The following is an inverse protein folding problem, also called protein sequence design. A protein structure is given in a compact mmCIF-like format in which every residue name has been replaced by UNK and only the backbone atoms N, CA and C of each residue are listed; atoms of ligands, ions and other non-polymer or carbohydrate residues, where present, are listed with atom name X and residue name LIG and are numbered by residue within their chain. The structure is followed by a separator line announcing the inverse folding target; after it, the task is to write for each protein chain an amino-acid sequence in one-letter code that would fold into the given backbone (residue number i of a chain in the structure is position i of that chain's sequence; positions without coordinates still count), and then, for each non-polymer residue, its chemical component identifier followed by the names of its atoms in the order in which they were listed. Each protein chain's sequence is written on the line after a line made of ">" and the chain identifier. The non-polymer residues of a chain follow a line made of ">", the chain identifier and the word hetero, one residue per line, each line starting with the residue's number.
data_IF_049347766844
#
_entry.id   IF_049347766844
#
_cell.length_a   1.000
_cell.length_b   1.000
_cell.length_c   1.000
_cell.angle_alpha   90.00
_cell.angle_beta   90.00
_cell.angle_gamma   90.00
#
_symmetry.space_group_name_H-M   'P 1'
#
loop_
_entity.id
_entity.type
_entity.pdbx_description
1 polymer ?
#
# COMPACT_ATOMS: atom_id res chain seq x y z
N UNK A 1 61.09 0.51 -52.29
CA UNK A 1 60.39 0.34 -51.94
C UNK A 1 60.01 -1.32 -51.17
N UNK A 2 60.56 -1.45 -49.73
CA UNK A 2 60.66 -2.97 -48.89
C UNK A 2 60.44 -2.37 -47.97
N UNK A 3 60.18 -1.50 -47.29
CA UNK A 3 60.09 -0.91 -46.15
C UNK A 3 58.41 -0.61 -45.73
N UNK A 4 57.73 -0.54 -46.88
CA UNK A 4 56.04 -0.94 -46.49
C UNK A 4 55.07 -1.83 -46.30
N UNK A 5 55.70 -2.93 -46.62
CA UNK A 5 55.21 -4.19 -46.56
C UNK A 5 54.97 -4.68 -44.83
N UNK A 6 56.35 -4.43 -44.35
CA UNK A 6 56.49 -5.12 -42.65
C UNK A 6 55.36 -4.08 -41.33
N UNK A 7 54.81 -2.73 -41.73
CA UNK A 7 54.30 -2.03 -40.86
C UNK A 7 52.70 -2.66 -40.91
N UNK A 8 52.43 -3.09 -42.22
CA UNK A 8 50.88 -3.52 -42.13
C UNK A 8 50.93 -5.11 -41.36
N UNK A 9 51.45 -6.02 -41.04
CA UNK A 9 51.07 -7.13 -40.44
C UNK A 9 51.63 -7.13 -38.90
N UNK A 10 52.10 -5.75 -38.25
CA UNK A 10 52.68 -6.01 -36.69
C UNK A 10 51.37 -5.57 -35.36
N UNK A 11 49.92 -5.34 -36.42
CA UNK A 11 49.01 -4.93 -35.82
C UNK A 11 47.54 -6.37 -35.79
N UNK A 12 47.84 -7.60 -35.82
CA UNK A 12 47.55 -8.64 -36.23
C UNK A 12 47.03 -9.87 -34.94
N UNK A 13 48.25 -9.61 -34.06
CA UNK A 13 48.29 -10.15 -33.14
C UNK A 13 48.27 -9.36 -32.42
N UNK A 14 47.47 -8.82 -31.52
CA UNK A 14 47.13 -8.22 -30.15
C UNK A 14 46.13 -9.09 -29.32
N UNK A 15 46.97 -10.02 -28.79
CA UNK A 15 46.26 -11.52 -28.12
C UNK A 15 45.33 -10.39 -27.15
N UNK A 16 43.96 -10.85 -26.99
CA UNK A 16 43.49 -10.23 -25.84
C UNK A 16 44.07 -10.35 -24.19
N UNK A 17 44.92 -9.13 -24.28
CA UNK A 17 45.81 -9.31 -23.32
C UNK A 17 44.30 -9.19 -21.86
N UNK A 18 44.57 -9.66 -20.41
CA UNK A 18 43.22 -10.01 -19.87
C UNK A 18 42.72 -8.84 -19.37
N UNK A 19 43.30 -7.62 -19.25
CA UNK A 19 43.55 -6.65 -18.73
C UNK A 19 42.72 -5.56 -19.53
N UNK A 20 42.70 -5.56 -21.01
CA UNK A 20 41.81 -4.69 -21.51
C UNK A 20 40.24 -4.89 -21.33
N UNK A 21 40.44 -3.44 -21.00
CA UNK A 21 38.26 -3.10 -21.36
C UNK A 21 37.55 -3.23 -22.20
N UNK A 22 36.58 -4.02 -22.56
CA UNK A 22 35.94 -4.46 -22.98
C UNK A 22 34.61 -3.56 -23.38
N UNK A 23 33.93 -3.41 -24.32
CA UNK A 23 32.87 -3.18 -24.32
C UNK A 23 31.58 -4.17 -24.76
N UNK A 24 30.68 -3.73 -23.61
CA UNK A 24 29.47 -4.78 -23.48
C UNK A 24 28.32 -4.19 -23.96
N UNK A 25 27.26 -4.57 -24.26
CA UNK A 25 25.61 -4.23 -24.00
C UNK A 25 25.08 -5.58 -23.82
N UNK A 26 24.53 -4.67 -22.58
CA UNK A 26 23.17 -5.98 -22.13
C UNK A 26 22.24 -5.58 -22.42
N UNK A 27 21.26 -7.10 -22.98
CA UNK A 27 19.82 -6.42 -23.64
C UNK A 27 18.77 -7.43 -22.76
N UNK A 28 18.18 -6.97 -21.58
CA UNK A 28 16.79 -7.28 -21.17
C UNK A 28 16.12 -7.75 -21.71
N UNK A 29 15.45 -8.84 -22.38
CA UNK A 29 14.22 -9.46 -23.07
C UNK A 29 12.77 -9.89 -22.03
N UNK A 30 11.82 -9.25 -22.33
CA UNK A 30 10.39 -9.97 -21.83
C UNK A 30 10.24 -10.77 -22.40
N UNK A 31 10.02 -12.53 -21.87
CA UNK A 31 9.76 -13.71 -22.62
C UNK A 31 10.53 -14.89 -22.60
N UNK A 32 9.84 -15.88 -23.21
CA UNK A 32 11.54 -16.79 -22.86
C UNK A 32 12.05 -16.85 -24.16
N UNK A 33 13.75 -17.69 -24.20
CA UNK A 33 14.37 -17.96 -25.38
C UNK A 33 13.37 -18.31 -26.51
N UNK A 34 13.14 -19.35 -26.71
CA UNK A 34 12.51 -20.23 -27.39
C UNK A 34 11.14 -19.75 -28.18
N UNK A 35 10.56 -19.01 -27.64
CA UNK A 35 9.79 -17.94 -28.65
C UNK A 35 10.31 -16.36 -29.25
N UNK A 36 11.55 -16.68 -29.52
CA UNK A 36 11.83 -15.35 -29.81
C UNK A 36 11.63 -14.11 -29.63
N UNK A 37 11.87 -13.70 -28.34
CA UNK A 37 10.69 -12.26 -28.07
C UNK A 37 12.19 -11.51 -28.69
N UNK A 38 10.98 -10.44 -29.45
CA UNK A 38 11.49 -8.97 -29.58
C UNK A 38 11.58 -8.16 -29.10
N UNK A 39 12.58 -7.22 -29.18
CA UNK A 39 12.66 -5.89 -28.32
C UNK A 39 13.33 -6.08 -27.06
N UNK A 40 13.37 -5.30 -26.09
CA UNK A 40 14.62 -5.33 -24.73
C UNK A 40 14.71 -4.15 -24.52
N UNK A 41 15.21 -3.57 -23.36
CA UNK A 41 15.93 -2.74 -22.12
C UNK A 41 17.49 -3.15 -22.82
N UNK A 42 18.14 -2.02 -23.44
CA UNK A 42 19.42 -2.26 -23.39
C UNK A 42 20.54 -1.35 -22.20
N UNK A 43 21.68 -2.01 -21.90
CA UNK A 43 22.47 -0.92 -21.18
C UNK A 43 23.75 -1.11 -21.57
N UNK A 44 24.77 -0.31 -21.51
CA UNK A 44 25.98 -0.49 -22.01
C UNK A 44 27.00 -0.78 -20.79
N UNK A 45 27.64 -1.57 -20.70
CA UNK A 45 28.65 -1.65 -19.73
C UNK A 45 30.18 -2.10 -20.32
N UNK A 46 31.18 -2.06 -18.80
CA UNK A 46 32.69 -2.71 -19.66
C UNK A 46 32.70 -3.41 -18.74
N UNK A 47 33.47 -4.30 -19.55
CA UNK A 47 34.34 -5.38 -18.54
C UNK A 47 35.42 -5.58 -19.26
N UNK A 48 36.21 -6.69 -17.83
CA UNK A 48 38.17 -7.32 -18.26
C UNK A 48 37.60 -8.23 -18.39
N UNK A 49 38.83 -9.29 -19.31
CA UNK A 49 38.69 -10.41 -19.29
C UNK A 49 39.22 -11.61 -18.40
N UNK A 50 40.25 -10.42 -17.69
CA UNK A 50 40.59 -11.12 -16.17
C UNK A 50 39.92 -11.53 -14.90
N UNK A 51 38.53 -10.61 -14.97
CA UNK A 51 37.40 -10.91 -14.02
C UNK A 51 37.15 -11.80 -14.10
N UNK A 52 37.14 -12.25 -15.22
CA UNK A 52 36.13 -13.93 -15.72
C UNK A 52 35.35 -13.58 -15.78
N UNK A 53 34.24 -14.67 -16.11
CA UNK A 53 32.87 -14.61 -15.94
C UNK A 53 32.15 -14.32 -14.81
N UNK A 54 32.68 -14.40 -13.96
CA UNK A 54 31.32 -14.95 -12.66
C UNK A 54 31.45 -13.06 -11.96
N UNK A 55 32.19 -12.81 -12.49
CA UNK A 55 32.56 -11.25 -12.13
C UNK A 55 31.42 -10.35 -13.24
N UNK A 56 31.74 -10.83 -14.33
CA UNK A 56 30.17 -10.37 -15.34
C UNK A 56 28.85 -10.47 -14.68
N UNK A 57 28.83 -11.91 -14.62
CA UNK A 57 27.65 -12.61 -14.35
C UNK A 57 26.77 -11.60 -13.44
N UNK A 58 27.99 -11.48 -11.66
CA UNK A 58 27.65 -10.28 -11.09
C UNK A 58 26.86 -9.29 -11.58
N UNK A 59 27.85 -8.31 -12.23
CA UNK A 59 27.49 -7.31 -12.78
C UNK A 59 26.30 -7.25 -13.63
N UNK A 60 26.19 -8.34 -14.62
CA UNK A 60 24.71 -8.48 -15.42
C UNK A 60 23.35 -8.58 -14.34
N UNK A 61 23.50 -9.61 -13.63
CA UNK A 61 22.33 -9.70 -12.41
C UNK A 61 22.21 -8.18 -11.54
N UNK A 62 23.36 -7.58 -11.08
CA UNK A 62 23.03 -6.20 -10.27
C UNK A 62 22.60 -5.11 -11.00
N UNK A 63 22.91 -5.26 -12.10
CA UNK A 63 22.25 -4.12 -13.34
C UNK A 63 20.56 -4.78 -13.42
N UNK A 64 19.63 -5.89 -13.21
CA UNK A 64 18.68 -6.37 -13.20
C UNK A 64 17.93 -5.64 -12.10
N UNK A 65 18.47 -4.99 -10.91
CA UNK A 65 17.72 -4.55 -10.15
C UNK A 65 17.70 -2.97 -10.12
N UNK A 66 18.68 -2.42 -10.81
CA UNK A 66 18.46 -1.07 -11.25
C UNK A 66 17.59 -0.63 -12.27
N UNK A 67 17.47 0.40 -12.64
CA UNK A 67 17.04 1.27 -14.11
C UNK A 67 18.14 1.15 -14.76
N UNK A 68 17.24 0.66 -16.42
CA UNK A 68 15.89 0.79 -16.82
C UNK A 68 14.70 -0.91 -16.43
N UNK A 69 15.98 -1.66 -15.84
CA UNK A 69 15.03 -3.04 -15.57
C UNK A 69 14.14 -3.58 -13.81
N UNK A 70 14.08 -2.31 -13.54
CA UNK A 70 13.56 -2.76 -11.94
C UNK A 70 12.20 -3.21 -12.56
N UNK A 71 11.09 -3.30 -13.15
CA UNK A 71 10.14 -3.90 -13.69
C UNK A 71 10.67 -5.49 -13.61
N UNK A 72 11.59 -5.85 -14.07
CA UNK A 72 11.79 -7.23 -15.00
C UNK A 72 12.66 -8.49 -13.55
N UNK A 73 11.46 -9.98 -13.43
CA UNK A 73 12.64 -10.58 -12.89
C UNK A 73 12.78 -11.76 -14.08
N UNK A 74 14.16 -12.23 -13.59
CA UNK A 74 14.69 -13.05 -14.24
C UNK A 74 14.10 -14.26 -14.57
N UNK A 75 13.58 -14.92 -15.41
CA UNK A 75 13.25 -16.76 -16.07
C UNK A 75 13.88 -17.46 -15.87
N UNK A 76 15.25 -17.41 -16.36
CA UNK A 76 16.33 -17.85 -16.71
C UNK A 76 17.64 -17.26 -16.14
N UNK A 77 18.59 -18.27 -15.05
CA UNK A 77 19.93 -17.65 -14.89
C UNK A 77 20.89 -17.95 -16.33
N UNK A 78 20.94 -18.04 -16.81
CA UNK A 78 21.38 -18.47 -18.73
C UNK A 78 21.20 -17.21 -18.99
N UNK A 79 22.83 -16.34 -19.31
CA UNK A 79 23.24 -16.00 -20.50
C UNK A 79 23.20 -16.22 -21.51
N UNK A 80 22.96 -15.38 -22.41
CA UNK A 80 22.82 -16.01 -24.05
C UNK A 80 23.78 -15.27 -24.68
N UNK A 81 24.75 -14.95 -25.50
CA UNK A 81 25.84 -14.53 -26.35
C UNK A 81 25.78 -14.49 -27.66
N UNK A 82 25.71 -13.71 -28.55
CA UNK A 82 25.85 -13.47 -29.75
C UNK A 82 27.17 -13.54 -30.52
N UNK A 83 27.48 -14.89 -30.83
CA UNK A 83 29.14 -14.95 -31.12
C UNK A 83 29.64 -14.43 -32.90
N UNK A 84 28.13 -14.06 -33.39
CA UNK A 84 28.51 -13.11 -34.96
C UNK A 84 27.35 -12.35 -35.27
N UNK A 85 27.85 -11.54 -35.96
CA UNK A 85 27.41 -10.18 -35.95
C UNK A 85 25.45 -10.28 -36.92
N UNK A 86 25.47 -11.22 -37.64
CA UNK A 86 23.82 -11.97 -38.43
C UNK A 86 23.16 -13.10 -37.37
N UNK A 87 24.34 -13.53 -36.69
CA UNK A 87 23.40 -15.09 -35.64
C UNK A 87 22.09 -14.47 -35.28
N UNK A 88 21.41 -15.63 -35.97
CA UNK A 88 19.98 -15.66 -35.23
C UNK A 88 19.78 -15.73 -33.73
N UNK A 89 18.89 -15.22 -33.26
CA UNK A 89 18.34 -15.79 -31.60
C UNK A 89 19.04 -17.48 -31.52
N UNK A 90 18.45 -18.28 -32.00
CA UNK A 90 18.77 -19.98 -32.29
C UNK A 90 20.25 -20.39 -32.08
N UNK A 91 21.26 -19.79 -32.70
CA UNK A 91 22.46 -19.80 -32.59
C UNK A 91 23.24 -18.60 -31.55
N UNK A 92 22.37 -18.41 -30.77
CA UNK A 92 23.46 -17.82 -29.51
C UNK A 92 23.80 -19.17 -28.08
N UNK A 93 25.08 -18.64 -27.44
CA UNK A 93 25.64 -19.69 -26.83
C UNK A 93 25.22 -18.80 -25.62
N UNK A 94 24.94 -19.89 -24.86
CA UNK A 94 24.99 -19.94 -23.13
C UNK A 94 26.62 -19.96 -22.61
N UNK A 95 26.39 -18.61 -22.20
CA UNK A 95 27.91 -18.61 -21.53
C UNK A 95 28.35 -18.89 -20.41
N UNK A 96 29.44 -19.86 -19.74
CA UNK A 96 29.64 -20.44 -18.71
C UNK A 96 31.15 -19.91 -18.82
N UNK A 97 32.03 -20.14 -16.96
CA UNK A 97 33.27 -19.83 -17.14
C UNK A 97 34.42 -20.45 -18.34
N UNK A 98 34.05 -21.55 -18.62
CA UNK A 98 34.89 -22.92 -19.37
C UNK A 98 34.83 -21.90 -21.10
N UNK A 99 33.53 -21.31 -21.47
CA UNK A 99 33.17 -21.46 -22.30
C UNK A 99 33.59 -19.50 -22.52
N UNK A 100 33.42 -18.80 -21.72
CA UNK A 100 33.53 -17.02 -21.81
C UNK A 100 34.92 -16.80 -22.74
N UNK A 101 35.91 -17.12 -22.12
CA UNK A 101 37.14 -16.63 -22.83
C UNK A 101 37.17 -17.20 -24.61
N UNK A 102 36.62 -17.86 -24.65
CA UNK A 102 36.38 -18.87 -26.48
C UNK A 102 35.52 -18.05 -27.05
N UNK A 103 34.68 -17.69 -26.62
CA UNK A 103 33.31 -17.11 -27.41
C UNK A 103 34.09 -15.79 -27.63
N UNK A 104 34.37 -14.81 -26.52
CA UNK A 104 34.91 -13.31 -26.76
C UNK A 104 35.95 -13.36 -27.95
N UNK A 105 36.69 -14.45 -28.16
CA UNK A 105 37.59 -14.57 -29.08
C UNK A 105 37.27 -14.90 -30.03
N UNK A 106 36.65 -15.92 -30.49
CA UNK A 106 35.61 -16.30 -31.31
C UNK A 106 34.66 -14.84 -32.19
N UNK A 107 34.06 -14.19 -31.22
CA UNK A 107 33.92 -13.10 -31.79
C UNK A 107 33.98 -12.05 -31.81
N UNK A 108 35.49 -11.76 -31.49
CA UNK A 108 36.53 -10.31 -32.47
C UNK A 108 37.02 -11.19 -33.63
N UNK A 109 37.35 -12.11 -33.57
CA UNK A 109 37.84 -13.08 -35.01
C UNK A 109 37.22 -12.29 -36.33
N UNK A 110 35.65 -12.97 -36.14
CA UNK A 110 34.43 -12.80 -36.78
C UNK A 110 34.56 -11.31 -36.86
N UNK A 111 35.28 -10.54 -36.05
CA UNK A 111 34.65 -8.82 -36.19
C UNK A 111 35.99 -8.00 -36.91
N UNK A 112 37.13 -8.28 -37.20
CA UNK A 112 38.58 -8.04 -37.47
C UNK A 112 38.23 -8.05 -38.88
N UNK A 113 37.62 -8.16 -39.42
CA UNK A 113 36.59 -7.79 -40.89
C UNK A 113 35.94 -6.94 -41.53
N UNK A 114 35.59 -6.27 -40.17
CA UNK A 114 34.62 -5.00 -40.46
C UNK A 114 35.11 -3.60 -40.06
N UNK A 115 35.04 -2.67 -40.78
CA UNK A 115 35.89 -1.75 -41.32
C UNK A 115 35.62 -0.19 -39.90
N UNK A 116 34.59 -0.70 -39.33
CA UNK A 116 34.22 0.56 -38.41
C UNK A 116 34.27 0.81 -37.00
N UNK A 117 35.74 -0.29 -36.24
CA UNK A 117 35.99 0.22 -35.24
C UNK A 117 35.50 -0.13 -33.75
N UNK A 118 33.88 -0.04 -33.81
CA UNK A 118 32.88 -0.14 -32.36
C UNK A 118 33.11 -1.42 -32.47
N UNK A 119 33.66 -2.38 -31.72
CA UNK A 119 33.28 -4.06 -31.48
C UNK A 119 32.56 -3.25 -29.94
N UNK A 120 31.83 -4.53 -29.92
CA UNK A 120 30.59 -4.23 -28.44
C UNK A 120 30.40 -5.59 -28.50
N UNK A 121 30.37 -6.69 -27.63
CA UNK A 121 30.17 -7.61 -27.12
C UNK A 121 28.95 -7.63 -26.83
N UNK A 122 27.62 -8.28 -27.15
CA UNK A 122 26.31 -8.26 -27.10
C UNK A 122 25.79 -9.61 -26.09
N UNK A 123 24.83 -9.35 -24.80
CA UNK A 123 24.61 -10.59 -24.00
C UNK A 123 23.06 -10.36 -23.96
N UNK A 124 22.38 -11.40 -23.97
CA UNK A 124 21.19 -11.48 -23.74
C UNK A 124 20.49 -12.44 -22.56
N UNK A 125 19.79 -11.29 -21.79
CA UNK A 125 19.16 -11.86 -20.56
C UNK A 125 17.15 -11.68 -20.45
N UNK A 126 16.77 -13.36 -20.10
CA UNK A 126 15.50 -13.28 -20.60
C UNK A 126 15.08 -13.47 -19.04
N UNK A 127 13.94 -12.65 -19.08
CA UNK A 127 13.17 -12.30 -17.98
C UNK A 127 11.27 -12.06 -18.37
N UNK A 128 10.79 -12.15 -17.05
CA UNK A 128 9.30 -12.05 -16.38
C UNK A 128 8.79 -10.95 -15.92
N UNK A 129 7.79 -10.38 -16.26
CA UNK A 129 7.41 -9.35 -15.35
C UNK A 129 7.91 -9.89 -14.10
N UNK A 130 7.55 -8.59 -13.24
CA UNK A 130 7.90 -9.42 -11.37
C UNK A 130 6.66 -9.08 -11.53
N UNK A 131 6.23 -10.10 -10.19
CA UNK A 131 4.90 -9.94 -9.66
C UNK A 131 4.54 -8.84 -8.91
N UNK A 132 3.84 -8.26 -8.86
CA UNK A 132 3.07 -7.66 -8.15
C UNK A 132 2.87 -7.81 -7.13
N UNK A 133 3.51 -6.91 -5.68
CA UNK A 133 2.97 -7.52 -4.26
C UNK A 133 1.46 -7.39 -4.24
N UNK A 134 1.00 -8.08 -3.72
CA UNK A 134 -0.55 -8.14 -3.49
C UNK A 134 -0.74 -7.39 -2.83
N UNK A 135 -1.75 -6.30 -2.96
CA UNK A 135 -2.43 -5.01 -2.15
C UNK A 135 -2.58 -5.46 -0.85
N UNK A 136 -1.71 -4.46 0.09
CA UNK A 136 -2.25 -4.59 1.14
C UNK A 136 -3.45 -4.14 2.05
N UNK A 137 -3.80 -3.30 1.49
CA UNK A 137 -5.27 -2.18 1.39
C UNK A 137 -5.90 -2.23 0.13
N UNK A 138 -7.50 -2.26 0.16
CA UNK A 138 -8.06 -1.92 -0.64
C UNK A 138 -8.71 -0.23 -1.18
N UNK A 139 -8.95 0.18 -2.19
CA UNK A 139 -9.69 1.36 -2.35
C UNK A 139 -10.98 0.96 -1.75
N UNK A 140 -11.80 1.71 -0.90
CA UNK A 140 -13.07 1.61 -0.24
C UNK A 140 -14.02 2.05 -2.31
N UNK A 141 -14.87 0.99 -2.62
CA UNK A 141 -15.52 1.00 -3.88
C UNK A 141 -17.24 0.53 -3.38
N UNK A 142 -17.83 0.85 -4.19
CA UNK A 142 -19.30 0.40 -4.03
C UNK A 142 -19.19 -1.54 -4.17
N UNK A 143 -18.42 -1.49 -4.79
CA UNK A 143 -18.41 -3.35 -5.16
C UNK A 143 -17.93 -3.86 -3.75
N UNK A 144 -17.35 -3.50 -3.47
CA UNK A 144 -16.24 -3.76 -2.11
C UNK A 144 -17.25 -3.58 -1.32
N UNK A 145 -18.09 -2.60 -0.74
CA UNK A 145 -18.87 -2.65 0.48
C UNK A 145 -19.62 -4.11 0.23
N UNK A 146 -20.54 -4.18 -1.36
CA UNK A 146 -21.69 -5.18 -1.09
C UNK A 146 -20.44 -5.94 -0.86
N UNK A 147 -19.69 -6.31 -1.54
CA UNK A 147 -19.35 -7.94 -0.98
C UNK A 147 -18.62 -7.97 0.54
N UNK A 148 -18.66 -6.79 0.91
CA UNK A 148 -18.15 -6.51 2.72
C UNK A 148 -19.79 -7.31 3.11
N UNK A 149 -20.55 -6.60 3.06
CA UNK A 149 -21.74 -6.63 3.28
C UNK A 149 -22.25 -8.25 3.55
N UNK A 150 -22.55 -8.96 1.78
CA UNK A 150 -22.58 -10.20 2.01
C UNK A 150 -21.36 -10.95 2.39
N UNK A 151 -20.38 -10.67 3.12
CA UNK A 151 -19.29 -11.47 3.88
C UNK A 151 -20.19 -11.75 5.50
N UNK A 152 -20.60 -10.72 5.68
CA UNK A 152 -20.98 -10.05 7.13
C UNK A 152 -22.63 -10.69 7.43
N UNK A 153 -23.46 -11.26 6.04
CA UNK A 153 -24.27 -12.03 6.42
C UNK A 153 -24.06 -13.55 7.15
N UNK A 154 -23.79 -14.07 6.75
CA UNK A 154 -23.12 -15.52 6.85
C UNK A 154 -22.57 -15.55 8.41
N UNK A 155 -21.64 -14.67 8.77
CA UNK A 155 -21.71 -14.41 10.29
C UNK A 155 -22.71 -14.05 11.06
N UNK A 156 -23.80 -13.37 10.46
CA UNK A 156 -24.63 -13.09 11.66
C UNK A 156 -25.36 -14.22 11.72
N UNK A 157 -25.73 -15.34 10.98
CA UNK A 157 -26.47 -16.46 11.05
C UNK A 157 -25.74 -17.56 11.60
N UNK A 158 -24.82 -17.64 11.37
CA UNK A 158 -23.79 -18.77 12.08
C UNK A 158 -23.14 -18.82 13.50
N UNK A 159 -23.42 -17.45 13.88
CA UNK A 159 -23.36 -16.49 15.03
C UNK A 159 -24.14 -16.45 16.07
N UNK A 160 -25.35 -16.26 15.33
CA UNK A 160 -26.79 -15.56 15.69
C UNK A 160 -26.64 -14.47 16.50
N UNK A 161 -25.79 -13.80 15.76
CA UNK A 161 -25.45 -11.96 16.25
C UNK A 161 -26.35 -11.11 15.33
N UNK A 162 -27.09 -10.19 15.76
CA UNK A 162 -28.21 -8.98 14.84
C UNK A 162 -27.11 -7.83 15.19
N UNK A 163 -26.15 -7.21 14.55
CA UNK A 163 -25.34 -6.39 14.18
C UNK A 163 -26.87 -5.20 14.21
N UNK A 164 -26.44 -3.91 14.69
CA UNK A 164 -27.04 -2.46 14.86
C UNK A 164 -26.50 -2.14 13.74
N UNK A 165 -27.78 -1.12 12.77
CA UNK A 165 -26.75 -0.55 11.70
C UNK A 165 -25.53 0.42 11.76
N UNK A 166 -25.43 0.75 12.74
CA UNK A 166 -24.16 1.74 13.14
C UNK A 166 -23.01 0.62 13.24
N UNK A 167 -22.91 -0.09 13.89
CA UNK A 167 -22.39 -1.67 14.32
C UNK A 167 -21.95 -2.32 12.77
N UNK A 168 -23.06 -2.39 11.81
CA UNK A 168 -22.88 -3.24 10.70
C UNK A 168 -22.08 -2.16 9.83
N UNK A 169 -22.43 -0.76 9.64
CA UNK A 169 -21.51 0.14 8.68
C UNK A 169 -20.24 0.47 8.71
N UNK A 170 -19.94 0.08 9.93
CA UNK A 170 -18.45 0.01 10.51
C UNK A 170 -17.61 -0.87 10.55
N UNK A 171 -18.41 -2.08 10.18
CA UNK A 171 -17.68 -3.80 10.11
C UNK A 171 -17.51 -3.77 8.93
N UNK A 172 -18.87 -2.65 8.10
CA UNK A 172 -18.88 -3.19 6.53
C UNK A 172 -17.32 -2.22 5.79
N UNK A 173 -17.39 -1.08 6.34
CA UNK A 173 -15.99 -0.07 6.12
C UNK A 173 -14.43 -0.96 6.34
N UNK A 174 -14.68 -1.38 7.30
CA UNK A 174 -13.57 -1.59 7.84
C UNK A 174 -12.81 -2.77 7.47
N UNK A 175 -13.84 -4.04 6.63
CA UNK A 175 -13.63 -5.22 6.15
C UNK A 175 -13.41 -4.82 4.38
N UNK A 176 -14.34 -4.09 3.87
CA UNK A 176 -14.19 -3.26 2.22
C UNK A 176 -12.65 -3.31 1.86
N UNK A 177 -11.59 -2.92 3.11
CA UNK A 177 -10.49 -2.54 2.97
C UNK A 177 -9.60 -3.65 2.83
N UNK A 178 -9.93 -4.96 3.40
CA UNK A 178 -9.38 -5.78 3.53
C UNK A 178 -9.01 -6.82 2.15
N UNK A 179 -7.51 -7.45 2.14
CA UNK A 179 -8.19 -8.50 0.84
C UNK A 179 -9.02 -9.50 0.63
N UNK A 180 -9.50 -10.06 -0.28
CA UNK A 180 -10.62 -10.96 -0.73
C UNK A 180 -10.62 -12.24 0.08
N UNK A 181 -8.83 -12.78 0.54
CA UNK A 181 -9.17 -13.57 1.06
C UNK A 181 -9.35 -13.57 2.77
N UNK A 182 -9.35 -12.49 3.44
CA UNK A 182 -9.63 -12.24 4.83
C UNK A 182 -11.04 -12.71 5.11
N UNK A 183 -10.83 -13.55 6.28
CA UNK A 183 -12.05 -14.01 6.72
C UNK A 183 -12.71 -12.53 7.69
N UNK A 184 -14.25 -12.62 7.75
CA UNK A 184 -14.79 -11.84 8.43
C UNK A 184 -14.98 -12.13 9.65
N UNK A 185 -14.54 -11.47 10.64
CA UNK A 185 -14.86 -11.38 12.14
C UNK A 185 -15.20 -10.18 12.94
N UNK A 186 -15.94 -9.82 13.77
CA UNK A 186 -15.99 -8.74 14.88
C UNK A 186 -14.81 -8.07 15.35
N UNK A 187 -13.96 -7.00 14.88
CA UNK A 187 -12.44 -6.40 15.77
C UNK A 187 -13.27 -6.19 17.17
N UNK A 188 -12.65 -6.67 18.30
CA UNK A 188 -12.04 -6.67 19.69
C UNK A 188 -12.15 -4.96 20.11
N UNK A 189 -12.09 -4.21 19.14
CA UNK A 189 -12.00 -2.65 19.03
C UNK A 189 -12.57 -1.86 20.19
N UNK A 190 -12.08 -0.65 20.13
CA UNK A 190 -13.19 0.26 20.90
C UNK A 190 -13.73 0.56 20.78
N UNK A 191 -13.89 1.10 19.17
CA UNK A 191 -14.88 1.51 18.17
C UNK A 191 -16.01 0.70 17.81
N UNK A 192 -15.91 -0.73 17.81
CA UNK A 192 -16.62 -1.70 17.65
C UNK A 192 -17.12 -1.70 19.03
N UNK A 193 -17.00 -1.45 19.73
CA UNK A 193 -17.52 -1.82 21.30
C UNK A 193 -18.84 -0.24 21.31
N UNK A 194 -18.02 0.44 20.90
CA UNK A 194 -19.02 1.74 21.06
C UNK A 194 -19.78 1.65 20.21
N UNK A 195 -19.82 1.29 19.25
CA UNK A 195 -20.77 1.28 17.91
C UNK A 195 -22.03 0.18 18.31
N UNK A 196 -21.77 -0.75 19.30
CA UNK A 196 -22.37 -1.72 19.38
C UNK A 196 -23.48 -0.94 20.75
N UNK A 197 -23.05 -0.44 21.37
CA UNK A 197 -23.40 0.39 22.66
C UNK A 197 -24.20 1.00 22.18
N UNK A 198 -23.76 2.34 21.43
CA UNK A 198 -24.77 3.10 20.45
C UNK A 198 -26.02 2.75 19.67
N UNK A 199 -25.74 1.28 18.96
CA UNK A 199 -27.21 0.46 18.79
C UNK A 199 -27.91 -0.22 19.64
N UNK A 200 -27.06 -0.41 20.90
CA UNK A 200 -27.52 -0.67 21.96
C UNK A 200 -29.22 0.53 22.74
N UNK A 201 -28.25 1.66 22.74
CA UNK A 201 -28.36 2.73 23.45
C UNK A 201 -29.73 3.21 22.78
N UNK A 202 -29.85 3.29 21.02
CA UNK A 202 -30.79 3.15 19.86
C UNK A 202 -31.81 2.62 20.09
N UNK A 203 -31.71 1.26 20.75
CA UNK A 203 -32.44 0.45 20.28
C UNK A 203 -33.74 0.78 21.59
N UNK A 204 -32.95 0.55 22.50
CA UNK A 204 -33.71 1.11 24.03
C UNK A 204 -34.57 2.40 23.55
N UNK A 205 -34.02 3.75 23.53
CA UNK A 205 -34.55 4.93 23.04
C UNK A 205 -35.63 4.62 21.98
N UNK A 206 -35.55 3.86 21.01
CA UNK A 206 -36.92 3.20 19.94
C UNK A 206 -38.01 2.88 21.06
N UNK A 207 -37.39 1.83 21.66
CA UNK A 207 -38.58 1.26 22.68
C UNK A 207 -39.43 2.04 23.39
N UNK A 208 -38.18 3.10 24.24
CA UNK A 208 -39.04 3.89 25.35
C UNK A 208 -39.76 4.93 24.61
N UNK A 209 -39.33 5.58 23.06
CA UNK A 209 -40.55 6.49 22.49
C UNK A 209 -41.74 5.48 22.38
N UNK A 210 -41.30 4.24 21.63
CA UNK A 210 -42.86 3.48 21.28
C UNK A 210 -43.89 3.64 22.52
N UNK A 211 -43.61 2.95 23.46
CA UNK A 211 -44.10 3.30 25.07
C UNK A 211 -44.44 4.20 25.55
N UNK A 212 -43.63 5.68 25.39
CA UNK A 212 -44.25 6.85 25.92
C UNK A 212 -45.38 7.31 24.77
N UNK A 213 -45.28 7.19 23.68
CA UNK A 213 -46.66 8.07 22.53
C UNK A 213 -47.75 7.15 23.09
N UNK A 214 -47.68 5.89 24.03
CA UNK A 214 -49.00 5.51 24.16
C UNK A 214 -49.78 6.02 25.41
N UNK A 215 -49.07 6.46 25.87
CA UNK A 215 -49.56 7.16 27.32
C UNK A 215 -49.02 8.51 28.08
N UNK A 216 -49.52 9.46 27.61
CA UNK A 216 -49.37 11.14 28.20
C UNK A 216 -50.49 11.79 28.60
N UNK A 217 -51.51 11.34 29.24
CA UNK A 217 -52.88 11.87 29.29
C UNK A 217 -52.61 12.68 30.67
N UNK A 218 -52.65 14.42 30.54
CA UNK A 218 -52.75 15.30 31.52
C UNK A 218 -53.89 15.38 32.00
N UNK A 219 -54.39 16.05 32.97
CA UNK A 219 -55.87 16.83 33.32
C UNK A 219 -55.43 18.51 33.63
N UNK A 220 -56.63 18.66 32.55
CA UNK A 220 -56.44 20.23 32.62
C UNK A 220 -57.75 20.71 33.26
N UNK A 221 -57.60 22.14 33.91
CA UNK A 221 -58.63 22.91 34.43
C UNK A 221 -58.67 24.06 33.47
N UNK A 222 -60.06 24.37 32.81
CA UNK A 222 -60.76 25.09 32.06
C UNK A 222 -62.21 25.86 32.63
N UNK A 223 -62.12 27.11 32.47
CA UNK A 223 -63.54 27.95 33.06
C UNK A 223 -64.35 27.86 31.64
N UNK A 224 -65.30 27.48 31.81
CA UNK A 224 -66.04 27.37 30.63
C UNK A 224 -67.64 28.54 31.34
N UNK A 225 -67.96 28.99 31.17
CA UNK A 225 -69.33 29.78 31.79
C UNK A 225 -69.47 30.15 33.32
N UNK A 226 -68.56 30.44 33.75
CA UNK A 226 -68.18 30.80 35.32
C UNK A 226 -67.86 29.45 36.08
N UNK A 227 -67.52 28.26 35.53
CA UNK A 227 -67.39 27.31 36.15
C UNK A 227 -66.33 26.68 35.57
N UNK A 228 -65.10 25.80 36.68
CA UNK A 228 -64.09 25.33 36.70
C UNK A 228 -64.22 23.64 36.33
N UNK A 229 -64.06 23.25 35.13
CA UNK A 229 -64.08 22.02 34.79
C UNK A 229 -62.51 21.31 34.63
N UNK A 230 -62.52 19.89 34.80
CA UNK A 230 -61.36 19.23 34.64
C UNK A 230 -61.52 18.30 33.68
N UNK A 231 -60.79 18.40 32.43
CA UNK A 231 -60.59 17.36 30.94
C UNK A 231 -59.51 16.81 31.12
N UNK A 232 -59.81 15.41 31.11
CA UNK A 232 -58.08 14.77 30.33
C UNK A 232 -57.62 14.99 28.81
N UNK A 233 -56.38 15.45 28.17
CA UNK A 233 -55.90 15.63 27.41
C UNK A 233 -54.57 14.49 27.27
N UNK A 234 -54.60 14.41 25.64
CA UNK A 234 -53.16 13.95 25.26
C UNK A 234 -52.32 15.14 25.24
N UNK A 235 -51.21 15.00 25.95
CA UNK A 235 -49.88 15.58 26.04
C UNK A 235 -49.78 16.26 24.93
N UNK A 236 -49.19 15.23 24.01
CA UNK A 236 -48.64 15.18 22.78
C UNK A 236 -49.44 16.16 21.75
N UNK A 237 -50.80 16.20 21.72
CA UNK A 237 -51.89 16.83 21.15
C UNK A 237 -51.94 18.51 21.66
N UNK A 238 -51.89 18.46 23.36
CA UNK A 238 -51.55 19.86 23.74
C UNK A 238 -50.35 20.67 23.46
N UNK A 239 -49.14 20.02 23.32
CA UNK A 239 -47.92 20.61 23.19
C UNK A 239 -48.39 21.02 21.45
N UNK A 240 -48.49 20.36 20.62
CA UNK A 240 -48.35 20.67 19.27
C UNK A 240 -49.45 21.63 19.20
N UNK A 241 -50.65 21.79 19.51
CA UNK A 241 -51.23 23.13 20.00
C UNK A 241 -51.32 24.47 20.49
N UNK A 242 -50.20 23.81 21.45
CA UNK A 242 -49.61 25.23 22.27
C UNK A 242 -47.56 25.55 21.11
N UNK A 243 -47.57 24.54 20.35
CA UNK A 243 -46.01 25.02 20.06
C UNK A 243 -45.14 24.61 20.53
N UNK A 244 -45.32 23.98 21.84
CA UNK A 244 -43.77 23.43 21.96
C UNK A 244 -43.85 22.56 21.99
N UNK A 245 -41.93 21.61 22.18
CA UNK A 245 -41.52 20.63 21.90
C UNK A 245 -41.99 19.26 22.43
N UNK A 246 -42.13 18.34 21.23
CA UNK A 246 -42.49 17.35 22.13
C UNK A 246 -42.35 16.02 22.97
N UNK A 247 -40.53 16.69 23.12
CA UNK A 247 -39.87 16.26 24.25
C UNK A 247 -40.04 16.93 25.82
N UNK A 248 -39.39 15.85 26.73
CA UNK A 248 -39.57 16.81 28.35
C UNK A 248 -37.93 17.36 27.96
N UNK A 249 -38.29 18.24 28.24
CA UNK A 249 -36.60 19.27 28.34
C UNK A 249 -35.88 19.02 29.72
N UNK A 250 -36.59 19.13 30.66
CA UNK A 250 -36.34 19.41 31.66
C UNK A 250 -36.38 17.89 32.56
N UNK A 251 -36.77 16.95 32.26
CA UNK A 251 -37.15 15.87 33.21
C UNK A 251 -36.11 14.58 32.18
N UNK A 252 -35.94 14.81 31.18
CA UNK A 252 -35.26 14.04 29.72
C UNK A 252 -34.09 14.49 28.99
N UNK A 253 -34.12 15.86 29.22
CA UNK A 253 -32.63 16.44 28.60
C UNK A 253 -31.56 16.88 28.97
N UNK A 254 -30.73 17.35 28.18
CA UNK A 254 -29.57 17.65 29.26
C UNK A 254 -29.14 18.68 30.32
N UNK A 255 -30.86 18.70 31.13
CA UNK A 255 -30.85 19.61 32.12
C UNK A 255 -31.04 18.63 33.49
N UNK A 256 -31.51 17.48 33.12
CA UNK A 256 -32.05 16.61 33.79
C UNK A 256 -30.82 16.50 35.05
N UNK A 257 -29.93 16.74 35.27
CA UNK A 257 -28.49 16.61 36.34
C UNK A 257 -27.31 17.89 36.61
N UNK A 258 -28.20 19.11 36.63
CA UNK A 258 -27.34 20.23 36.96
C UNK A 258 -27.15 20.46 38.48
N UNK A 259 -26.28 19.38 39.00
CA UNK A 259 -25.57 19.47 39.93
C UNK A 259 -24.80 20.98 39.68
N UNK A 260 -24.66 21.25 40.78
CA UNK A 260 -23.46 22.77 40.51
C UNK A 260 -23.12 22.13 41.65
N UNK A 261 -21.53 21.98 40.86
CA UNK A 261 -20.37 20.94 41.66
C UNK A 261 -19.59 21.82 42.52
N UNK A 262 -19.57 21.80 43.88
CA UNK A 262 -18.98 22.31 44.57
C UNK A 262 -17.69 22.94 44.65
N UNK A 263 -17.53 24.38 44.54
CA UNK A 263 -15.98 24.97 44.33
C UNK A 263 -14.61 23.58 45.24
N UNK A 264 -14.04 23.72 44.33
CA UNK A 264 -12.95 22.59 44.34
C UNK A 264 -12.64 22.92 46.06
N UNK A 265 -12.85 22.29 46.98
CA UNK A 265 -12.36 22.95 48.68
C UNK A 265 -10.69 23.09 48.37
N UNK A 266 -10.22 22.55 47.77
CA UNK A 266 -8.11 23.35 47.90
C UNK A 266 -8.24 23.85 46.25
N UNK A 267 -7.48 24.97 46.07
CA UNK A 267 -6.98 24.93 45.09
C UNK A 267 -6.19 24.18 44.84
N UNK A 268 -5.93 22.65 43.67
CA UNK A 268 -5.02 22.57 43.24
C UNK A 268 -4.08 23.38 42.38
N UNK A 269 -2.82 23.55 42.97
CA UNK A 269 -1.29 24.43 42.58
C UNK A 269 -1.04 23.71 40.86
N UNK A 270 -1.47 24.39 40.28
CA UNK A 270 -1.35 23.85 38.36
C UNK A 270 0.74 23.59 38.69
N UNK A 271 1.04 22.66 38.73
CA UNK A 271 2.85 21.79 39.14
C UNK A 271 2.84 21.82 37.37
N UNK A 272 2.04 21.65 36.40
CA UNK A 272 2.30 21.08 34.53
C UNK A 272 2.90 22.84 34.70
N UNK A 273 2.52 24.28 35.33
CA UNK A 273 3.05 25.77 34.75
C UNK A 273 4.04 25.93 35.84
N UNK A 274 4.72 24.79 36.77
CA UNK A 274 6.09 25.45 37.30
C UNK A 274 6.87 26.13 36.32
N UNK A 275 6.54 27.30 36.00
CA UNK A 275 7.88 27.59 34.59
C UNK A 275 9.65 27.63 34.94
N UNK A 276 10.24 27.28 33.96
CA UNK A 276 11.36 26.81 33.83
C UNK A 276 12.59 28.13 34.02
N UNK A 277 12.02 28.97 35.30
CA UNK A 277 12.57 30.21 35.03
C UNK A 277 13.59 30.17 36.71
N UNK A 278 14.23 28.80 36.46
CA UNK A 278 15.36 28.68 37.38
C UNK A 278 16.49 28.23 36.68
N UNK A 279 16.60 27.95 35.53
CA UNK A 279 18.11 27.34 34.61
C UNK A 279 18.79 28.82 34.35
N UNK A 280 18.05 29.90 34.12
CA UNK A 280 18.83 30.73 33.23
C UNK A 280 20.05 31.44 34.36
N UNK A 281 19.77 31.95 35.59
CA UNK A 281 20.80 32.22 36.80
C UNK A 281 21.62 31.81 37.56
N UNK A 282 22.25 30.99 36.94
CA UNK A 282 23.39 29.79 37.19
C UNK A 282 24.24 29.66 36.18
N UNK A 283 24.42 30.48 34.89
CA UNK A 283 25.25 30.14 33.88
C UNK A 283 26.22 32.01 33.89
N UNK A 284 26.56 32.98 34.77
CA UNK A 284 26.75 33.84 34.86
C UNK A 284 28.03 33.80 35.73
N UNK A 285 28.68 32.68 36.36
CA UNK A 285 29.45 32.84 37.17
C UNK A 285 30.80 31.77 37.13
N UNK A 286 30.79 31.37 35.95
CA UNK A 286 31.91 30.77 35.61
C UNK A 286 32.07 30.65 33.93
N UNK A 287 33.08 31.90 33.77
CA UNK A 287 33.58 32.53 31.99
C UNK A 287 34.13 33.59 32.45
#
# INVERSE_FOLDING_TARGET
>A
NIAATTASQATANVEMAGDIKLNGIMTARKGIFEKQPRGGKLKKLTFTLVDGFEVLRTKLLGYLERAPFTGLQLNDERIHFKASKDASQNRFFVVNADNFGTLLRRRRKSWNQDVLGNLSFEFFLYCKARPKPAPTLHRATAARIRTATAAVEPYQENNGVVLGPITLNHLVTTHDRQPDSTQFTIPIDNTTRQAMAIDEAAARLATALQNNVQRQTASIRLEINGTWNTFKVDVSSLRNALRLPDHDKFTQGIFHGFVPVDPPAMNLNDVDHIEEEKVSAKREEEG
#
